data_IF_972123675051
#
_entry.id   IF_972123675051
#
_cell.length_a   1.000
_cell.length_b   1.000
_cell.length_c   1.000
_cell.angle_alpha   90.00
_cell.angle_beta   90.00
_cell.angle_gamma   90.00
#
_symmetry.space_group_name_H-M   'P 1'
#
loop_
_entity.id
_entity.type
_entity.pdbx_description
1 polymer ?
#
# COMPACT_ATOMS: atom_id res chain seq x y z
N UNK A 1 0.83 -10.89 -2.11
CA UNK A 1 1.99 -10.09 -1.67
C UNK A 1 1.06 -9.12 -0.80
N UNK A 2 2.04 -8.34 0.46
CA UNK A 2 1.26 -7.76 1.22
C UNK A 2 2.13 -6.74 1.33
N UNK A 3 1.58 -5.52 0.66
CA UNK A 3 2.35 -4.09 0.44
C UNK A 3 1.70 -2.79 1.38
N UNK A 4 3.09 -2.26 1.81
CA UNK A 4 2.22 -1.17 2.43
C UNK A 4 2.69 0.07 1.54
N UNK A 5 2.21 1.42 1.59
CA UNK A 5 1.94 2.42 0.91
C UNK A 5 1.78 3.66 1.72
N UNK A 6 2.75 4.57 1.78
CA UNK A 6 2.72 6.05 2.05
C UNK A 6 3.25 7.17 1.80
N UNK A 7 2.49 8.28 1.68
CA UNK A 7 2.90 9.55 0.65
C UNK A 7 2.58 10.76 1.50
N UNK A 8 2.94 11.72 2.11
CA UNK A 8 2.67 12.57 2.78
C UNK A 8 1.34 13.88 2.05
N UNK A 9 1.57 13.36 0.54
CA UNK A 9 0.93 14.34 -0.23
C UNK A 9 0.37 13.93 -1.47
N UNK A 10 0.31 13.00 -1.61
CA UNK A 10 -0.29 11.96 -2.88
C UNK A 10 -1.71 11.47 -2.32
N UNK A 11 -2.88 10.89 -3.72
CA UNK A 11 -4.05 10.42 -3.39
C UNK A 11 -3.87 9.20 -2.84
N UNK A 12 -3.67 8.84 -1.57
CA UNK A 12 -3.71 7.49 -1.40
C UNK A 12 -4.41 6.54 -1.75
N UNK A 13 -5.89 6.37 -1.69
CA UNK A 13 -7.05 5.68 -2.34
C UNK A 13 -6.59 5.43 -3.74
N UNK A 14 -6.29 6.63 -4.49
CA UNK A 14 -5.74 6.63 -5.96
C UNK A 14 -4.83 5.78 -6.23
N UNK A 15 -3.84 6.12 -5.74
CA UNK A 15 -2.22 5.07 -5.77
C UNK A 15 -2.48 3.37 -5.11
N UNK A 16 -4.01 3.36 -4.37
CA UNK A 16 -3.46 1.80 -3.81
C UNK A 16 -4.39 0.95 -5.06
N UNK A 17 -5.37 1.61 -5.44
CA UNK A 17 -6.17 1.27 -6.43
C UNK A 17 -5.32 0.87 -7.66
N UNK A 18 -4.26 1.65 -8.27
CA UNK A 18 -3.45 1.54 -9.59
C UNK A 18 -2.88 0.44 -9.20
N UNK A 19 -2.06 0.43 -8.08
CA UNK A 19 -0.95 -0.25 -7.77
C UNK A 19 -1.55 -1.79 -7.43
N UNK A 20 -3.14 -2.00 -7.19
CA UNK A 20 -3.26 -3.34 -7.02
C UNK A 20 -4.28 -3.93 -8.56
N UNK A 21 -4.29 -3.21 -9.21
CA UNK A 21 -4.61 -3.38 -10.80
C UNK A 21 -3.25 -3.82 -11.35
N UNK A 22 -2.07 -2.81 -10.84
CA UNK A 22 -0.94 -3.56 -11.97
C UNK A 22 -0.08 -4.68 -11.28
N UNK A 23 -0.39 -4.84 -9.87
CA UNK A 23 0.38 -6.03 -9.20
C UNK A 23 -1.06 -6.97 -8.97
N UNK A 24 -1.39 -7.74 -9.52
CA UNK A 24 -2.67 -9.11 -9.06
C UNK A 24 -2.53 -10.00 -8.07
N UNK A 25 -3.24 -10.17 -7.05
CA UNK A 25 -3.03 -10.81 -6.70
C UNK A 25 -2.43 -9.98 -5.26
N UNK A 26 -1.67 -8.80 -5.04
CA UNK A 26 -1.21 -8.30 -3.66
C UNK A 26 -2.33 -7.42 -3.04
N UNK A 27 -1.91 -7.15 -1.92
CA UNK A 27 -2.76 -6.51 -1.18
C UNK A 27 -2.09 -4.95 -0.79
N UNK A 28 -2.56 -4.02 -1.76
CA UNK A 28 -2.15 -2.78 -1.12
C UNK A 28 -2.45 -2.04 0.05
N UNK A 29 -2.02 -1.93 1.05
CA UNK A 29 -2.67 -0.96 2.36
C UNK A 29 -2.03 0.52 2.77
N UNK A 30 -2.73 1.41 2.87
CA UNK A 30 -2.23 2.36 3.81
C UNK A 30 -0.88 2.55 5.24
N UNK A 31 0.21 2.58 4.94
CA UNK A 31 0.76 2.43 6.52
C UNK A 31 -0.03 3.61 6.94
N UNK A 32 0.21 3.48 8.68
CA UNK A 32 -0.40 4.80 10.01
C UNK A 32 0.42 4.31 11.06
N UNK A 33 0.73 5.20 11.92
CA UNK A 33 1.15 5.55 12.71
C UNK A 33 0.72 4.36 13.44
N UNK A 34 1.44 3.01 14.30
CA UNK A 34 1.28 2.33 14.88
C UNK A 34 0.57 0.78 14.30
N UNK A 35 0.76 0.77 12.55
CA UNK A 35 0.50 -0.40 11.78
C UNK A 35 2.12 -0.86 11.63
N UNK A 36 1.89 -1.98 13.05
CA UNK A 36 3.20 -3.30 12.85
C UNK A 36 2.87 -4.59 12.43
N UNK A 37 1.96 -5.00 11.64
CA UNK A 37 1.36 -6.02 10.36
C UNK A 37 2.60 -6.49 9.43
N UNK A 38 2.98 -7.38 9.16
CA UNK A 38 4.18 -7.74 8.65
C UNK A 38 3.82 -7.69 7.05
N UNK A 39 4.81 -7.19 6.31
CA UNK A 39 4.32 -6.53 4.75
C UNK A 39 5.95 -7.49 4.53
N UNK A 40 5.50 -7.29 2.85
CA UNK A 40 6.55 -7.98 1.70
C UNK A 40 7.48 -6.81 1.51
N UNK A 41 6.55 -5.66 0.92
CA UNK A 41 7.29 -4.67 0.76
C UNK A 41 6.54 -3.29 1.16
N UNK A 42 7.09 -2.23 0.58
CA UNK A 42 6.96 -1.04 1.53
C UNK A 42 6.79 0.20 0.16
N UNK A 43 6.29 1.08 0.14
CA UNK A 43 6.17 2.09 -1.03
C UNK A 43 5.74 3.47 -0.76
#
# INVERSE_FOLDING_TARGET
MDIIFYHPTFDTPFWITELEKQLPGSRVREWKPGDNQPADYAL
#
